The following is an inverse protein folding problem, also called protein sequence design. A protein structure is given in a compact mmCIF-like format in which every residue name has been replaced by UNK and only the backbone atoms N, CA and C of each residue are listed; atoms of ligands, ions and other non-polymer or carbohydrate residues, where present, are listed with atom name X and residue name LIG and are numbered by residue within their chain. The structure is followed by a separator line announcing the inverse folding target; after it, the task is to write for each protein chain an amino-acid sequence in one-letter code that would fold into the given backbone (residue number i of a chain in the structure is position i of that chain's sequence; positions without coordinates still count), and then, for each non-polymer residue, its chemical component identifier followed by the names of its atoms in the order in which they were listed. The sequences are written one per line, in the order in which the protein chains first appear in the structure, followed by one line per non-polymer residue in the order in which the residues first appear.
data_IF_856337668497
#
_entry.id   IF_856337668497
#
_cell.length_a   1.000
_cell.length_b   1.000
_cell.length_c   1.000
_cell.angle_alpha   90.00
_cell.angle_beta   90.00
_cell.angle_gamma   90.00
#
_symmetry.space_group_name_H-M   'P 1'
#
loop_
_entity.id
_entity.type
_entity.pdbx_description
1 polymer ?
#
# COMPACT_ATOMS: atom_id res chain seq x y z
N UNK A 1 -3.50 4.54 19.37
CA UNK A 1 -2.73 4.98 18.17
C UNK A 1 -2.86 3.74 17.01
N UNK A 2 -3.10 3.73 15.95
CA UNK A 2 -3.51 2.44 15.16
C UNK A 2 -2.27 2.22 14.37
N UNK A 3 -1.61 1.43 14.35
CA UNK A 3 -0.55 0.76 14.11
C UNK A 3 -0.49 -0.03 12.27
N UNK A 4 0.29 0.61 11.53
CA UNK A 4 0.03 -0.06 10.07
C UNK A 4 1.93 -0.49 9.92
N UNK A 5 1.56 -1.55 8.92
CA UNK A 5 2.74 -1.96 8.36
C UNK A 5 2.21 -1.57 6.47
N UNK A 6 3.76 -0.68 5.88
CA UNK A 6 3.38 -0.43 4.58
C UNK A 6 4.09 -0.86 3.84
N UNK A 7 4.74 -2.30 2.99
CA UNK A 7 5.68 -2.38 2.12
C UNK A 7 5.26 -1.67 0.54
N UNK A 8 6.61 -1.06 -0.01
CA UNK A 8 6.63 -0.57 -1.68
C UNK A 8 7.63 -1.66 -1.67
N UNK A 9 7.48 -2.15 -2.83
CA UNK A 9 7.76 -2.90 -3.70
C UNK A 9 8.20 -2.35 -5.10
N UNK A 10 9.28 -3.67 -6.01
CA UNK A 10 9.35 -3.24 -7.66
C UNK A 10 8.65 -3.09 -8.23
N UNK A 11 7.39 -2.78 -8.39
CA UNK A 11 6.13 -2.92 -9.29
C UNK A 11 5.60 -1.29 -9.30
N UNK A 12 5.60 -0.94 -10.81
CA UNK A 12 5.39 0.45 -11.05
C UNK A 12 4.27 0.63 -10.21
N UNK A 13 3.93 2.23 -9.64
CA UNK A 13 2.28 2.58 -8.52
C UNK A 13 3.26 3.22 -7.69
N UNK A 14 4.11 3.63 -7.48
CA UNK A 14 4.70 4.49 -6.54
C UNK A 14 3.75 5.76 -5.98
N UNK A 15 2.87 6.38 -6.66
CA UNK A 15 2.23 6.88 -6.29
C UNK A 15 1.06 7.14 -5.27
N UNK A 16 0.44 5.20 -5.55
CA UNK A 16 -0.50 4.72 -4.98
C UNK A 16 -0.14 4.97 -2.93
N UNK A 17 1.08 4.31 -3.48
CA UNK A 17 1.89 4.35 -2.30
C UNK A 17 1.60 5.52 -1.14
N UNK A 18 2.32 6.86 -2.15
CA UNK A 18 2.45 7.84 -1.25
C UNK A 18 1.39 8.55 -1.13
N UNK A 19 0.00 7.97 -1.32
CA UNK A 19 -1.25 8.48 -0.95
C UNK A 19 -1.62 8.01 0.07
N UNK A 20 -1.39 6.24 0.47
CA UNK A 20 -1.99 5.90 1.36
C UNK A 20 -0.84 6.09 2.59
N UNK A 21 0.02 6.37 2.47
CA UNK A 21 1.17 6.84 3.28
C UNK A 21 0.39 7.92 4.38
N UNK A 22 0.15 8.84 3.11
CA UNK A 22 -0.71 10.57 3.46
C UNK A 22 -2.04 10.05 4.02
N UNK A 23 -2.55 8.97 3.76
CA UNK A 23 -3.99 8.93 4.22
C UNK A 23 -3.93 8.84 6.07
N UNK A 24 -3.15 7.87 5.81
CA UNK A 24 -3.01 7.05 7.07
C UNK A 24 -2.16 8.24 8.23
N UNK A 25 -0.90 8.57 7.95
CA UNK A 25 0.12 9.68 8.74
C UNK A 25 -1.18 10.82 9.30
N UNK A 26 -1.70 11.50 8.14
CA UNK A 26 -2.94 12.63 8.22
C UNK A 26 -4.09 12.37 8.81
N UNK A 27 -4.35 10.96 9.27
CA UNK A 27 -5.11 10.53 10.81
C UNK A 27 -4.90 9.72 11.89
N UNK A 28 -3.83 10.31 12.07
CA UNK A 28 -2.51 10.06 13.39
C UNK A 28 -2.39 8.91 13.69
N UNK A 29 -2.02 7.75 12.70
CA UNK A 29 -2.14 6.35 12.52
C UNK A 29 0.13 6.33 12.53
N UNK A 30 0.61 5.64 13.21
CA UNK A 30 1.72 5.41 12.97
C UNK A 30 2.05 4.17 11.96
N UNK A 31 2.99 4.40 11.27
CA UNK A 31 3.71 3.75 9.84
C UNK A 31 4.50 3.21 10.31
N UNK A 32 4.62 1.59 9.86
CA UNK A 32 6.07 0.68 9.76
C UNK A 32 6.38 0.75 8.18
N UNK A 33 6.90 1.86 7.70
CA UNK A 33 7.19 1.19 6.08
C UNK A 33 8.44 0.66 6.37
N UNK A 34 8.42 -0.05 5.34
CA UNK A 34 9.64 -1.02 4.63
C UNK A 34 9.37 -0.95 2.81
N UNK A 35 10.72 -0.70 2.18
CA UNK A 35 11.03 -0.13 0.66
C UNK A 35 11.99 -1.38 0.53
N UNK A 36 11.20 -2.03 -0.53
CA UNK A 36 12.40 -2.89 -0.88
C UNK A 36 13.38 -2.83 -2.27
N UNK A 37 14.89 -2.90 -2.07
CA UNK A 37 15.82 -2.62 -3.23
C UNK A 37 14.99 -2.20 -4.52
N UNK A 38 14.04 -3.09 -5.24
CA UNK A 38 13.60 -2.91 -6.10
C UNK A 38 12.48 -1.47 -6.09
N UNK A 39 11.53 -1.32 -5.11
CA UNK A 39 10.49 -0.38 -4.68
C UNK A 39 12.04 0.92 -4.71
N UNK A 40 12.88 1.09 -4.04
CA UNK A 40 13.29 2.23 -3.21
C UNK A 40 13.82 3.29 -5.03
N UNK A 41 14.02 2.05 -5.82
CA UNK A 41 14.38 2.66 -7.56
C UNK A 41 12.95 3.33 -8.64
N UNK A 42 12.49 2.37 -8.09
CA UNK A 42 10.47 2.31 -8.34
C UNK A 42 10.52 4.37 -8.06
N UNK A 43 10.09 4.20 -6.18
CA UNK A 43 9.98 5.89 -6.13
C UNK A 43 10.66 6.74 -5.85
N UNK A 44 12.18 6.39 -6.57
CA UNK A 44 13.25 7.40 -7.21
C UNK A 44 12.62 8.02 -8.70
N UNK A 45 12.16 6.59 -9.44
CA UNK A 45 11.66 7.14 -10.76
C UNK A 45 10.43 8.02 -10.90
N UNK A 46 9.25 6.92 -9.70
CA UNK A 46 8.06 7.92 -10.51
C UNK A 46 7.86 8.95 -9.28
N UNK A 47 8.72 9.38 -8.17
CA UNK A 47 7.79 10.15 -7.27
C UNK A 47 9.25 11.36 -7.36
N UNK A 48 10.41 11.03 -7.78
CA UNK A 48 11.37 11.38 -8.21
C UNK A 48 12.46 12.19 -6.80
N UNK A 49 12.69 11.07 -5.63
CA UNK A 49 12.54 11.06 -4.52
C UNK A 49 13.98 10.07 -4.65
N UNK A 50 14.98 10.68 -4.54
CA UNK A 50 16.06 9.66 -4.53
C UNK A 50 16.61 10.14 -2.75
N UNK A 51 16.18 9.09 -2.05
CA UNK A 51 16.48 8.52 -0.67
C UNK A 51 18.19 8.70 -0.52
N UNK A 52 18.84 9.74 0.27
CA UNK A 52 20.17 9.31 0.32
C UNK A 52 20.93 9.30 2.03
N UNK A 53 21.75 8.69 2.10
CA UNK A 53 22.62 8.16 3.86
C UNK A 53 22.11 7.37 4.25
N UNK A 54 22.56 6.93 5.30
CA UNK A 54 21.77 6.13 6.47
C UNK A 54 20.19 6.13 6.75
N UNK A 55 19.73 4.78 7.42
CA UNK A 55 18.14 4.98 8.04
C UNK A 55 17.88 6.47 8.20
N UNK A 56 18.25 7.33 9.13
CA UNK A 56 17.90 8.51 10.00
C UNK A 56 17.47 9.07 8.98
N UNK A 57 18.26 9.51 7.97
CA UNK A 57 18.39 10.72 7.24
C UNK A 57 17.53 10.26 6.16
N UNK A 58 17.07 9.06 5.71
CA UNK A 58 15.96 8.61 4.67
C UNK A 58 14.90 8.37 5.74
N UNK A 59 14.80 8.15 6.63
CA UNK A 59 13.79 8.75 7.77
C UNK A 59 12.62 9.73 7.42
N UNK A 60 13.95 10.98 7.61
CA UNK A 60 13.44 12.40 7.75
C UNK A 60 13.39 12.51 6.47
N UNK A 61 14.29 12.49 5.16
CA UNK A 61 13.39 12.50 3.78
C UNK A 61 12.11 12.28 3.49
N UNK A 62 12.06 10.65 4.14
CA UNK A 62 10.36 10.44 4.02
C UNK A 62 9.27 11.45 4.99
N UNK A 63 9.65 11.88 5.86
CA UNK A 63 8.70 12.28 6.79
C UNK A 63 8.36 13.93 5.90
N UNK A 64 9.24 14.50 5.59
CA UNK A 64 9.80 15.63 5.05
C UNK A 64 8.78 15.74 3.96
N UNK A 65 9.13 14.54 2.94
CA UNK A 65 7.98 14.19 1.69
C UNK A 65 6.82 14.10 1.71
N UNK A 66 6.42 13.40 2.93
CA UNK A 66 4.92 13.23 3.24
C UNK A 66 4.09 14.41 4.31
N UNK A 67 4.95 15.37 4.53
CA UNK A 67 4.65 16.44 5.52
C UNK A 67 4.11 16.25 6.88
N UNK A 68 4.83 14.98 7.40
CA UNK A 68 3.88 14.07 8.61
C UNK A 68 4.01 14.89 9.53
N UNK A 69 2.40 15.02 9.22
CA UNK A 69 1.94 15.76 10.73
C UNK A 69 1.27 15.44 11.92
N UNK A 70 0.42 14.61 12.02
CA UNK A 70 -0.76 13.75 13.36
C UNK A 70 0.31 12.62 13.45
N UNK A 71 0.12 11.97 12.59
CA UNK A 71 1.03 10.40 12.48
C UNK A 71 2.55 10.55 12.79
N UNK A 72 2.41 9.32 12.72
CA UNK A 72 4.59 8.86 12.68
C UNK A 72 4.91 7.87 11.65
N UNK A 73 6.01 8.26 11.41
CA UNK A 73 6.96 7.17 10.20
C UNK A 73 7.35 6.75 10.85
N UNK A 74 8.14 5.10 11.18
CA UNK A 74 9.24 4.55 10.92
C UNK A 74 9.64 4.03 9.95
N UNK A 75 11.42 4.25 9.32
CA UNK A 75 11.83 3.44 8.17
C UNK A 75 12.46 1.93 8.97
N UNK A 76 12.03 1.27 8.74
CA UNK A 76 12.40 -0.49 8.79
C UNK A 76 13.36 -0.89 7.99
N UNK A 77 14.38 -1.79 7.88
CA UNK A 77 15.44 -1.81 7.06
C UNK A 77 15.13 -3.10 6.33
N UNK A 78 14.94 -3.46 5.07
CA UNK A 78 14.24 -4.66 4.27
C UNK A 78 14.43 -5.76 4.63
N UNK A 79 15.42 -5.62 5.47
CA UNK A 79 16.05 -7.09 5.93
C UNK A 79 16.44 -7.06 7.90
N UNK A 80 15.98 -6.66 8.24
CA UNK A 80 15.80 -6.45 9.61
C UNK A 80 14.69 -7.40 10.11
N UNK A 81 14.89 -8.46 10.39
CA UNK A 81 14.09 -10.10 11.46
C UNK A 81 14.31 -9.66 12.60
N UNK A 82 15.01 -8.20 13.30
CA UNK A 82 14.56 -7.93 15.09
C UNK A 82 13.21 -7.19 14.89
N UNK A 83 13.10 -6.11 13.42
CA UNK A 83 11.98 -5.45 13.91
C UNK A 83 10.92 -6.31 14.82
N UNK A 84 9.88 -5.82 15.59
CA UNK A 84 8.55 -5.83 16.20
C UNK A 84 7.42 -6.51 15.16
N UNK A 85 7.11 -5.92 14.34
CA UNK A 85 6.56 -6.93 13.18
C UNK A 85 6.82 -8.22 12.58
N UNK A 86 7.74 -8.69 12.80
CA UNK A 86 8.44 -9.83 12.73
C UNK A 86 8.30 -11.12 13.35
N UNK A 87 6.83 -10.94 14.32
CA UNK A 87 6.53 -11.34 15.22
C UNK A 87 5.06 -10.99 15.42
N UNK A 88 4.42 -12.57 15.66
CA UNK A 88 2.94 -11.93 15.85
C UNK A 88 2.78 -11.63 16.94
N UNK A 89 3.20 -11.73 18.40
CA UNK A 89 3.03 -11.16 19.40
C UNK A 89 3.12 -9.45 19.56
N UNK A 90 3.63 -8.98 18.76
CA UNK A 90 3.47 -7.62 18.36
C UNK A 90 2.54 -7.29 17.86
N UNK A 91 1.52 -6.20 17.95
CA UNK A 91 0.64 -5.81 17.48
C UNK A 91 0.20 -4.83 16.13
N UNK A 92 -0.20 -5.06 14.90
CA UNK A 92 -0.30 -4.02 14.39
C UNK A 92 -2.08 -4.32 14.03
N UNK A 93 -2.62 -3.37 13.15
CA UNK A 93 -4.23 -3.26 12.97
C UNK A 93 -4.17 -3.74 11.52
N UNK A 94 -3.55 -4.05 10.56
CA UNK A 94 -3.11 -3.86 9.45
C UNK A 94 -1.60 -3.61 8.64
N UNK A 95 -2.16 -4.50 7.54
CA UNK A 95 -0.85 -4.15 6.57
C UNK A 95 -1.32 -4.13 4.84
N UNK A 96 -0.09 -3.76 4.32
CA UNK A 96 -1.04 -3.32 2.65
C UNK A 96 0.75 -3.42 2.28
N UNK A 97 0.58 -4.12 1.18
CA UNK A 97 1.69 -4.11 -0.01
C UNK A 97 1.41 -3.00 -0.98
N UNK A 98 1.91 -2.39 -1.18
CA UNK A 98 1.85 -0.81 -2.49
C UNK A 98 2.63 -0.21 -3.26
N UNK A 99 3.07 -0.28 -4.15
CA UNK A 99 2.81 -1.32 -4.89
C UNK A 99 3.18 -2.77 -4.72
N UNK A 100 2.62 -3.71 -5.40
CA UNK A 100 3.00 -5.18 -5.28
C UNK A 100 3.63 -5.82 -6.52
N UNK A 101 5.35 -6.18 -6.58
CA UNK A 101 5.35 -6.76 -7.76
C UNK A 101 4.81 -8.40 -7.90
N UNK A 102 4.82 -8.98 -8.56
CA UNK A 102 4.29 -10.08 -8.76
C UNK A 102 5.31 -11.33 -8.37
N UNK A 103 6.65 -10.65 -8.54
CA UNK A 103 7.64 -11.59 -7.37
C UNK A 103 7.34 -12.17 -6.13
N UNK A 104 7.14 -10.15 -5.58
CA UNK A 104 6.54 -10.40 -4.00
C UNK A 104 5.20 -11.70 -3.90
N UNK A 105 4.18 -11.07 -4.83
CA UNK A 105 2.85 -12.02 -4.66
C UNK A 105 3.22 -13.47 -4.50
N UNK A 106 4.02 -13.92 -5.78
CA UNK A 106 4.54 -15.45 -4.93
C UNK A 106 5.32 -15.66 -4.13
N UNK A 107 6.26 -14.75 -3.44
CA UNK A 107 7.08 -15.26 -2.10
C UNK A 107 6.07 -15.58 -1.30
N UNK A 108 5.04 -14.31 -1.12
CA UNK A 108 4.31 -14.32 0.09
C UNK A 108 3.06 -15.53 -0.30
N UNK A 109 2.64 -16.04 -1.05
CA UNK A 109 1.77 -17.18 -1.71
C UNK A 109 2.19 -18.46 -1.03
N UNK A 110 3.49 -18.50 -0.92
CA UNK A 110 4.56 -20.00 -0.44
C UNK A 110 4.93 -19.68 0.63
N UNK A 111 4.65 -18.56 1.28
CA UNK A 111 5.30 -18.60 2.95
C UNK A 111 6.92 -18.30 2.78
N UNK A 112 7.41 -17.62 1.81
CA UNK A 112 9.14 -18.17 1.38
C UNK A 112 9.59 -16.96 2.51
N UNK A 113 8.74 -16.08 3.19
CA UNK A 113 9.63 -14.98 4.49
C UNK A 113 10.67 -14.99 4.03
N UNK A 114 11.63 -14.45 3.19
CA UNK A 114 13.08 -14.37 2.75
C UNK A 114 13.63 -12.33 3.17
N UNK A 115 12.52 -11.76 3.38
CA UNK A 115 13.07 -10.16 3.92
C UNK A 115 11.58 -10.16 4.93
N UNK A 116 11.70 -8.57 5.46
CA UNK A 116 10.83 -8.15 5.99
C UNK A 116 9.40 -8.10 6.05
N UNK A 117 9.04 -7.76 4.63
CA UNK A 117 8.13 -7.25 3.81
C UNK A 117 7.59 -8.68 3.99
N UNK A 118 8.13 -9.85 3.14
CA UNK A 118 7.45 -11.31 3.21
C UNK A 118 7.08 -11.59 4.49
N UNK A 119 8.17 -11.34 5.22
CA UNK A 119 7.60 -11.88 6.69
C UNK A 119 6.62 -11.39 7.69
N UNK A 120 6.59 -9.83 7.72
CA UNK A 120 5.12 -9.22 8.19
C UNK A 120 3.96 -9.84 7.66
N UNK A 121 3.61 -10.24 6.58
CA UNK A 121 2.54 -10.29 5.38
C UNK A 121 2.23 -11.77 5.66
N UNK A 122 3.62 -12.44 6.36
CA UNK A 122 3.18 -13.73 6.88
C UNK A 122 2.68 -13.64 8.41
N UNK A 123 2.72 -12.93 8.76
CA UNK A 123 2.75 -12.47 10.74
C UNK A 123 1.23 -12.30 10.21
N UNK A 124 1.15 -11.30 9.12
CA UNK A 124 -0.60 -10.49 9.08
C UNK A 124 -1.23 -11.76 8.60
N UNK A 125 -1.17 -12.99 7.77
CA UNK A 125 -2.15 -14.06 7.27
C UNK A 125 -2.34 -15.14 8.53
N UNK A 126 -0.81 -15.41 9.45
CA UNK A 126 -1.70 -16.33 10.26
C UNK A 126 -2.00 -15.84 11.70
N UNK A 127 -2.04 -14.36 12.26
CA UNK A 127 -2.62 -13.54 12.72
C UNK A 127 -3.95 -12.94 12.56
N UNK A 128 -3.74 -13.40 11.27
CA UNK A 128 -5.61 -13.15 10.95
C UNK A 128 -5.72 -11.57 11.31
N UNK A 129 -4.89 -10.46 10.48
CA UNK A 129 -4.72 -9.25 10.34
C UNK A 129 -5.12 -8.92 9.56
N UNK A 130 -5.78 -7.86 8.77
CA UNK A 130 -5.73 -7.27 7.51
C UNK A 130 -4.54 -7.50 6.64
N UNK A 131 -4.97 -7.89 5.44
CA UNK A 131 -3.69 -7.89 4.53
C UNK A 131 -3.72 -7.32 3.04
N UNK A 132 -3.51 -6.21 2.74
CA UNK A 132 -4.02 -6.16 1.46
C UNK A 132 -3.04 -5.88 0.72
N UNK A 133 -3.07 -6.51 -0.98
CA UNK A 133 -2.06 -6.73 -1.81
C UNK A 133 -2.50 -5.98 -2.55
N UNK A 134 -1.55 -5.11 -3.27
CA UNK A 134 -1.93 -4.55 -4.46
C UNK A 134 -0.78 -4.29 -5.46
N UNK A 135 -1.38 -5.50 -6.05
CA UNK A 135 -0.58 -5.99 -7.72
C UNK A 135 -1.13 -5.13 -8.51
N UNK A 136 0.59 -4.87 -9.31
CA UNK A 136 0.40 -3.41 -10.74
C UNK A 136 1.35 -4.23 -11.74
N UNK A 137 0.72 -5.34 -12.62
CA UNK A 137 0.83 -5.99 -13.69
C UNK A 137 -0.03 -5.94 -14.86
N UNK A 138 0.48 -5.94 -15.94
CA UNK A 138 -0.17 -6.45 -16.96
C UNK A 138 0.64 -6.49 -18.35
N UNK A 139 0.44 -8.04 -18.96
CA UNK A 139 -1.28 -9.07 -18.81
C UNK A 139 -0.72 -9.85 -17.51
N UNK A 140 -1.52 -10.61 -17.46
CA UNK A 140 -1.04 -11.91 -16.29
C UNK A 140 -1.50 -13.13 -17.01
N UNK A 141 0.11 -13.61 -16.25
CA UNK A 141 0.09 -14.99 -16.60
C UNK A 141 -0.89 -15.97 -15.81
N UNK A 142 -1.34 -17.42 -16.11
CA UNK A 142 -1.74 -18.14 -15.08
C UNK A 142 -0.65 -18.41 -13.63
N UNK A 143 0.32 -18.24 -13.79
CA UNK A 143 1.28 -18.30 -12.32
C UNK A 143 0.76 -17.01 -11.47
N UNK A 144 0.31 -16.11 -12.17
CA UNK A 144 -0.10 -14.69 -11.41
C UNK A 144 -0.73 -14.99 -10.37
N UNK A 145 -2.04 -15.85 -11.35
CA UNK A 145 -3.31 -15.82 -11.43
C UNK A 145 -3.46 -16.88 -9.93
N UNK A 146 -2.98 -17.83 -10.31
CA UNK A 146 -2.78 -18.68 -9.12
C UNK A 146 -2.19 -18.35 -8.11
N UNK A 147 -1.42 -17.55 -7.96
CA UNK A 147 -0.50 -16.92 -6.71
C UNK A 147 -1.32 -16.18 -6.06
N UNK A 148 -2.26 -15.21 -6.42
CA UNK A 148 -3.25 -14.41 -6.41
C UNK A 148 -4.75 -15.03 -5.60
N UNK A 149 -4.73 -15.81 -6.33
CA UNK A 149 -5.62 -16.88 -5.75
C UNK A 149 -5.61 -17.46 -4.49
N UNK A 150 -4.55 -17.92 -4.41
CA UNK A 150 -4.13 -18.60 -3.07
C UNK A 150 -4.04 -17.65 -1.88
N UNK A 151 -3.17 -16.44 -2.12
CA UNK A 151 -3.68 -15.49 -1.17
C UNK A 151 -4.91 -14.99 -0.88
N UNK A 152 -5.42 -15.02 -1.58
CA UNK A 152 -6.95 -14.81 -1.37
C UNK A 152 -7.91 -15.85 -0.70
N UNK A 153 -7.56 -16.95 -0.92
CA UNK A 153 -7.83 -17.98 -0.03
C UNK A 153 -7.54 -18.20 1.06
N UNK A 154 -6.13 -17.74 1.44
CA UNK A 154 -5.55 -17.61 2.61
C UNK A 154 -6.37 -15.97 3.43
N UNK A 155 -6.80 -15.52 3.07
CA UNK A 155 -7.33 -14.10 3.67
C UNK A 155 -6.70 -12.81 3.27
N UNK A 156 -6.02 -12.69 2.62
CA UNK A 156 -5.62 -11.87 1.77
C UNK A 156 -6.43 -10.72 0.88
N UNK A 157 -6.70 -9.65 1.28
CA UNK A 157 -7.68 -8.81 0.21
C UNK A 157 -6.73 -8.80 -1.28
N UNK A 158 -7.23 -9.23 -2.18
CA UNK A 158 -6.17 -8.92 -3.62
C UNK A 158 -6.76 -7.81 -3.98
N UNK A 159 -6.55 -6.69 -4.16
CA UNK A 159 -6.69 -5.09 -4.85
C UNK A 159 -5.68 -4.23 -5.69
N UNK A 160 -5.68 -5.06 -7.07
CA UNK A 160 -4.47 -5.12 -8.18
C UNK A 160 -5.03 -3.02 -8.64
N UNK A 161 -3.79 -2.74 -8.85
CA UNK A 161 -3.73 -1.26 -9.03
C UNK A 161 -4.55 -0.72 -10.48
N UNK A 162 -6.56 -1.15 -10.38
CA UNK A 162 -6.97 -0.90 -11.44
C UNK A 162 -7.82 0.45 -10.94
N UNK A 163 -7.97 1.83 -11.31
CA UNK A 163 -8.84 2.65 -11.09
C UNK A 163 -9.65 2.59 -11.94
N UNK A 164 -10.99 3.06 -11.39
CA UNK A 164 -12.45 3.24 -12.02
C UNK A 164 -12.71 4.92 -12.74
N UNK A 165 -13.40 4.80 -13.45
CA UNK A 165 -13.86 5.75 -14.18
C UNK A 165 -14.54 6.62 -13.70
N UNK A 166 -15.83 5.93 -13.40
CA UNK A 166 -17.21 6.31 -12.80
C UNK A 166 -17.34 7.72 -11.91
N UNK A 167 -16.48 7.99 -11.57
CA UNK A 167 -16.18 9.27 -11.06
C UNK A 167 -15.83 10.54 -11.20
N UNK A 168 -15.59 10.50 -12.88
CA UNK A 168 -15.57 11.12 -13.85
C UNK A 168 -13.97 12.10 -13.27
N UNK A 169 -13.08 11.54 -13.38
CA UNK A 169 -11.24 11.74 -12.71
C UNK A 169 -11.02 12.89 -13.53
N UNK A 170 -10.74 14.23 -13.14
CA UNK A 170 -10.06 15.24 -13.61
C UNK A 170 -8.76 15.40 -14.00
N UNK A 171 -7.85 14.52 -13.08
CA UNK A 171 -6.47 14.23 -12.94
C UNK A 171 -6.30 12.51 -12.31
N UNK A 172 -4.70 12.79 -13.03
CA UNK A 172 -4.25 11.11 -12.39
C UNK A 172 -3.93 10.91 -11.15
N UNK A 173 -4.23 12.13 -10.16
CA UNK A 173 -4.18 12.17 -9.00
C UNK A 173 -5.41 11.80 -8.18
N UNK A 174 -6.53 12.30 -9.36
CA UNK A 174 -7.94 11.54 -8.73
C UNK A 174 -7.96 10.13 -9.11
N UNK A 175 -7.83 9.44 -9.89
CA UNK A 175 -7.65 8.06 -10.02
C UNK A 175 -6.52 7.11 -9.21
N UNK A 176 -5.81 8.41 -8.67
CA UNK A 176 -4.73 7.23 -7.83
C UNK A 176 -5.15 7.54 -6.42
N UNK A 177 -5.77 8.14 -5.52
CA UNK A 177 -6.59 8.58 -4.75
C UNK A 177 -7.94 7.97 -4.73
N UNK A 178 -8.63 7.14 -5.90
CA UNK A 178 -9.64 6.29 -5.93
C UNK A 178 -8.94 4.65 -5.44
N UNK A 179 -7.87 4.71 -6.12
CA UNK A 179 -7.38 2.85 -5.49
C UNK A 179 -6.61 3.33 -4.22
N UNK A 180 -5.98 4.75 -3.79
CA UNK A 180 -5.59 4.72 -2.40
C UNK A 180 -6.99 4.77 -1.28
N UNK A 181 -7.48 5.11 -1.18
CA UNK A 181 -8.92 5.40 -0.42
C UNK A 181 -9.91 4.01 -0.65
N UNK A 182 -9.39 3.01 -1.43
CA UNK A 182 -10.05 1.75 -1.34
C UNK A 182 -9.08 1.39 -0.74
N UNK A 183 -8.25 1.15 -0.58
CA UNK A 183 -6.60 0.66 0.32
C UNK A 183 -7.31 0.52 1.78
N UNK A 184 -7.57 2.23 1.74
CA UNK A 184 -7.58 2.58 3.00
C UNK A 184 -8.85 2.13 4.10
N UNK A 185 -10.01 2.02 2.92
CA UNK A 185 -10.69 1.36 3.72
C UNK A 185 -10.94 -0.47 3.62
N UNK A 186 -10.15 -1.26 2.56
CA UNK A 186 -10.22 -2.39 3.22
C UNK A 186 -8.93 -2.29 4.35
N UNK A 187 -8.13 -1.38 5.03
CA UNK A 187 -7.23 -1.42 6.11
C UNK A 187 -8.34 -1.19 7.74
N UNK A 188 -9.49 -0.26 7.02
CA UNK A 188 -10.79 0.12 7.91
C UNK A 188 -10.25 1.25 8.88
N UNK A 189 -9.61 2.31 7.67
CA UNK A 189 -9.22 3.56 7.83
C UNK A 189 -10.30 4.51 6.84
N UNK A 190 -11.22 5.03 7.50
CA UNK A 190 -11.94 5.95 7.19
C UNK A 190 -11.44 7.08 5.95
N UNK A 191 -11.94 7.25 5.01
CA UNK A 191 -11.16 7.92 4.21
C UNK A 191 -12.35 9.13 3.35
N UNK A 192 -11.66 10.03 2.99
CA UNK A 192 -12.40 10.97 1.72
C UNK A 192 -11.57 11.18 0.39
N UNK A 193 -10.56 10.40 0.19
CA UNK A 193 -9.75 10.23 -1.34
C UNK A 193 -10.66 10.05 -2.21
N UNK A 194 -11.65 9.66 -1.79
CA UNK A 194 -12.87 9.35 -3.38
C UNK A 194 -13.92 9.70 -2.48
N UNK A 195 -14.73 10.02 -3.59
CA UNK A 195 -16.80 10.36 -3.54
C UNK A 195 -17.46 8.96 -3.29
N UNK A 196 -17.71 8.63 -2.39
CA UNK A 196 -18.73 7.29 -2.24
C UNK A 196 -19.67 7.09 -3.43
N UNK A 197 -19.68 5.47 -3.50
CA UNK A 197 -20.93 5.87 -4.89
C UNK A 197 -22.14 6.21 -4.13
N UNK A 198 -23.06 7.01 -4.73
CA UNK A 198 -24.65 7.18 -4.51
C UNK A 198 -25.68 7.15 -5.65
N UNK A 199 -25.31 6.42 -5.97
CA UNK A 199 -26.32 6.00 -7.29
C UNK A 199 -25.55 6.55 -8.86
N UNK A 200 -27.02 6.78 -9.51
CA UNK A 200 -26.35 7.12 -11.17
C UNK A 200 -25.89 8.63 -11.39
N UNK A 201 -24.35 7.93 -11.98
CA UNK A 201 -23.29 9.04 -12.46
C UNK A 201 -23.85 9.94 -13.99
N UNK A 202 -24.61 9.59 -14.41
CA UNK A 202 -25.40 10.57 -15.35
C UNK A 202 -26.55 11.65 -15.23
N UNK A 203 -26.98 11.26 -13.53
CA UNK A 203 -27.63 12.60 -12.98
C UNK A 203 -27.07 13.45 -13.02
N UNK A 204 -25.32 13.46 -12.19
CA UNK A 204 -24.82 14.64 -11.91
C UNK A 204 -24.05 14.95 -12.99
N UNK A 205 -24.01 14.47 -14.52
CA UNK A 205 -23.88 15.33 -15.83
C UNK A 205 -24.84 16.25 -16.00
N UNK A 206 -26.23 15.69 -15.86
CA UNK A 206 -27.29 16.33 -16.00
C UNK A 206 -27.22 17.53 -15.28
N UNK A 207 -27.41 17.91 -14.30
CA UNK A 207 -27.20 18.97 -13.47
C UNK A 207 -26.18 20.11 -13.64
N UNK A 208 -24.80 19.74 -14.43
CA UNK A 208 -23.91 20.63 -15.00
C UNK A 208 -24.20 21.13 -16.18
N UNK A 209 -25.27 21.07 -16.87
CA UNK A 209 -25.33 21.22 -17.84
C UNK A 209 -27.10 23.01 -17.90
N UNK A 210 -27.66 23.24 -16.90
CA UNK A 210 -28.25 24.13 -16.54
C UNK A 210 -27.40 25.34 -15.98
#
# INVERSE_FOLDING_TARGET
MRTYVIGITGASGAPYARQVLRGLLERGCHVNLIVSPAGERVVAIELGLQMKGGRAARQEQWADYLAVGKGSLELLPHKDFAASISSGSSPFDGMAVVPCSMGTVGRIAHGLSTNLIERAADVALKEKRRLVIVPRETPLNLIHLRNMTALAEAGAEILPAMPGFYHLPKSVDDLVNSVAGRILDRLGVENDLYAQWRGDPLAQLAQVDE
#
